data_IF_843720865588
#
_entry.id   IF_843720865588
#
_cell.length_a   1.000
_cell.length_b   1.000
_cell.length_c   1.000
_cell.angle_alpha   90.00
_cell.angle_beta   90.00
_cell.angle_gamma   90.00
#
_symmetry.space_group_name_H-M   'P 1'
#
loop_
_entity.id
_entity.type
_entity.pdbx_description
1 polymer ?
#
# COMPACT_ATOMS: atom_id res chain seq x y z
N UNK A 1 0.46 1.90 -7.59
CA UNK A 1 1.01 3.35 -6.60
C UNK A 1 1.09 2.44 -5.43
N UNK A 2 1.78 3.07 -4.17
CA UNK A 2 1.94 2.70 -2.74
C UNK A 2 1.55 3.81 -2.22
N UNK A 3 0.13 3.83 -1.29
CA UNK A 3 -0.30 4.42 -0.09
C UNK A 3 0.37 4.12 1.13
N UNK A 4 0.77 5.84 1.79
CA UNK A 4 1.64 5.73 2.88
C UNK A 4 3.01 5.35 2.95
N UNK A 5 3.69 5.42 2.15
CA UNK A 5 4.57 5.55 1.24
C UNK A 5 5.94 5.46 2.47
N UNK A 6 5.85 6.43 3.18
CA UNK A 6 6.96 6.99 4.34
C UNK A 6 8.62 7.16 3.98
N UNK A 7 9.19 6.65 3.80
CA UNK A 7 10.83 6.62 2.92
C UNK A 7 10.90 5.47 1.61
N UNK A 8 9.57 4.58 1.09
CA UNK A 8 9.42 4.38 -0.06
C UNK A 8 9.92 3.31 -0.53
N UNK A 9 10.28 2.49 0.42
CA UNK A 9 10.82 1.02 0.62
C UNK A 9 10.12 0.11 -0.08
N UNK A 10 8.50 -0.09 0.11
CA UNK A 10 8.24 -1.12 -1.27
C UNK A 10 8.06 -0.20 -2.42
N UNK A 11 7.83 1.26 -2.58
CA UNK A 11 8.17 1.71 -3.74
C UNK A 11 9.23 1.43 -4.86
N UNK A 12 10.64 1.82 -3.96
CA UNK A 12 11.54 1.60 -4.26
C UNK A 12 11.71 -0.40 -4.99
N UNK A 13 11.79 -1.04 -3.98
CA UNK A 13 11.21 -2.33 -4.81
C UNK A 13 10.85 -2.70 -5.84
N UNK A 14 9.46 -2.09 -5.78
CA UNK A 14 8.62 -2.47 -6.77
C UNK A 14 9.59 -1.96 -8.44
N UNK A 15 9.44 -0.82 -8.05
CA UNK A 15 10.52 -0.35 -9.52
C UNK A 15 11.81 -0.82 -9.74
N UNK A 16 12.43 -1.51 -9.12
CA UNK A 16 13.31 -1.90 -9.54
C UNK A 16 13.61 -3.75 -9.14
N UNK A 17 12.28 -4.24 -8.51
CA UNK A 17 12.31 -5.73 -8.99
C UNK A 17 11.64 -5.75 -10.19
N UNK A 18 10.74 -5.31 -10.37
CA UNK A 18 9.67 -5.33 -11.11
C UNK A 18 9.33 -4.45 -12.61
N UNK A 19 10.26 -3.56 -12.30
CA UNK A 19 10.40 -2.55 -13.29
C UNK A 19 9.46 -1.59 -13.58
N UNK A 20 8.40 -1.82 -12.39
CA UNK A 20 6.93 -0.71 -12.27
C UNK A 20 6.80 0.41 -12.60
N UNK A 21 6.46 1.45 -12.60
CA UNK A 21 5.90 2.49 -13.00
C UNK A 21 5.08 2.58 -11.66
N UNK A 22 5.73 3.37 -10.55
CA UNK A 22 5.10 3.61 -8.95
C UNK A 22 5.18 4.92 -9.07
N UNK A 23 4.05 5.61 -8.12
CA UNK A 23 3.32 6.67 -7.26
C UNK A 23 3.68 6.28 -6.07
N UNK A 24 4.35 7.12 -5.37
CA UNK A 24 4.52 7.01 -3.82
C UNK A 24 3.63 8.27 -3.28
N UNK A 25 2.61 7.94 -2.51
CA UNK A 25 1.39 8.60 -1.76
C UNK A 25 1.83 8.63 -0.27
N UNK A 26 2.45 10.18 0.04
CA UNK A 26 2.35 10.07 1.60
C UNK A 26 1.41 11.42 2.19
N UNK A 27 0.88 11.52 2.98
CA UNK A 27 0.91 12.87 3.79
C UNK A 27 1.43 14.11 4.06
N UNK A 28 2.36 13.17 4.51
CA UNK A 28 3.84 14.05 4.68
C UNK A 28 4.91 14.31 3.54
N UNK A 29 5.19 15.24 3.49
CA UNK A 29 6.19 15.78 1.83
C UNK A 29 7.72 15.53 2.31
N UNK A 30 7.68 15.56 3.66
CA UNK A 30 8.72 15.45 4.11
C UNK A 30 9.60 14.42 4.05
N UNK A 31 8.75 13.35 3.58
CA UNK A 31 9.07 11.34 3.53
C UNK A 31 10.08 11.64 2.49
N UNK A 32 9.16 12.78 1.05
CA UNK A 32 9.92 12.31 -0.29
C UNK A 32 11.35 12.74 -0.74
N UNK A 33 12.37 13.12 0.14
CA UNK A 33 13.34 13.41 -0.36
C UNK A 33 14.36 12.01 0.51
N UNK A 34 13.80 11.59 1.11
CA UNK A 34 14.59 10.01 1.54
C UNK A 34 13.62 8.71 0.47
N UNK A 35 12.65 9.14 -0.15
CA UNK A 35 12.47 8.15 -1.53
C UNK A 35 12.91 8.48 -2.39
N UNK A 36 13.27 9.76 -2.71
CA UNK A 36 14.56 10.13 -3.67
C UNK A 36 15.98 9.55 -3.65
N UNK A 37 16.43 9.73 -2.55
CA UNK A 37 17.78 9.30 -1.84
C UNK A 37 18.03 7.57 -1.84
N UNK A 38 16.68 7.13 -1.71
CA UNK A 38 16.94 5.26 -1.88
C UNK A 38 16.52 5.05 -3.61
N UNK A 39 15.97 5.73 -4.01
CA UNK A 39 15.67 5.35 -5.41
C UNK A 39 16.58 5.76 -6.22
N UNK A 40 17.45 6.68 -5.84
CA UNK A 40 19.00 7.12 -6.80
C UNK A 40 19.66 5.73 -6.15
N UNK A 41 19.71 5.18 -5.27
CA UNK A 41 20.76 4.11 -4.63
C UNK A 41 20.42 3.35 -5.34
N UNK A 42 19.49 3.27 -5.96
CA UNK A 42 18.51 1.74 -6.50
C UNK A 42 18.29 1.95 -8.24
N UNK A 43 19.04 3.20 -8.35
CA UNK A 43 19.42 3.59 -9.79
C UNK A 43 17.42 3.34 -10.56
N UNK A 44 16.05 4.13 -9.79
CA UNK A 44 15.11 3.71 -10.34
C UNK A 44 14.33 5.22 -9.97
N UNK A 45 13.32 5.52 -10.73
CA UNK A 45 12.59 6.71 -10.69
C UNK A 45 11.37 6.20 -9.75
N UNK A 46 10.79 7.15 -8.86
CA UNK A 46 9.39 7.06 -7.98
C UNK A 46 8.89 8.55 -8.14
N UNK A 47 7.67 8.15 -8.71
CA UNK A 47 7.08 9.56 -8.77
C UNK A 47 6.05 9.49 -7.37
N UNK A 48 5.99 11.35 -7.21
CA UNK A 48 5.53 11.47 -5.91
C UNK A 48 4.28 12.02 -5.48
N UNK A 49 3.62 11.78 -4.83
CA UNK A 49 1.92 12.68 -4.73
C UNK A 49 1.82 12.78 -3.35
N UNK A 50 1.74 13.83 -3.14
CA UNK A 50 1.32 14.57 -1.33
C UNK A 50 -0.32 14.42 -1.31
N UNK A 51 -0.54 13.53 -0.38
CA UNK A 51 -2.08 13.56 -0.51
C UNK A 51 -2.72 12.44 0.73
N UNK A 52 -3.21 13.15 1.41
CA UNK A 52 -4.48 11.92 1.98
C UNK A 52 -4.85 10.53 1.53
N UNK A 53 -4.32 9.57 1.53
CA UNK A 53 -4.75 8.38 1.05
C UNK A 53 -6.45 8.52 0.65
N UNK A 54 -7.12 8.82 2.12
CA UNK A 54 -8.72 8.46 2.04
C UNK A 54 -9.21 9.92 0.76
N UNK A 55 -8.66 10.84 0.43
CA UNK A 55 -9.11 11.82 -0.41
C UNK A 55 -8.94 11.51 -2.17
N UNK A 56 -7.68 10.22 -2.21
CA UNK A 56 -7.51 9.91 -3.62
C UNK A 56 -8.60 9.70 -4.33
N UNK A 57 -8.98 9.97 -5.20
CA UNK A 57 -10.20 10.10 -6.26
C UNK A 57 -10.30 9.18 -7.09
N UNK A 58 -11.65 8.43 -7.43
CA UNK A 58 -11.77 7.33 -8.21
C UNK A 58 -10.75 7.07 -9.32
N UNK A 59 -11.06 8.33 -10.69
CA UNK A 59 -10.46 8.23 -11.82
C UNK A 59 -8.52 7.86 -11.48
N UNK A 60 -7.88 8.25 -10.15
CA UNK A 60 -6.57 8.70 -10.18
C UNK A 60 -6.13 7.37 -9.79
N UNK A 61 -6.79 6.90 -8.72
CA UNK A 61 -6.76 4.75 -8.37
C UNK A 61 -6.77 4.31 -9.77
N UNK A 62 -7.78 4.35 -10.48
CA UNK A 62 -8.08 3.78 -11.69
C UNK A 62 -6.61 3.60 -12.50
N UNK A 63 -5.67 4.47 -12.54
CA UNK A 63 -4.66 4.23 -13.33
C UNK A 63 -3.75 3.41 -13.22
N UNK A 64 -3.56 2.66 -11.95
CA UNK A 64 -3.39 2.24 -10.48
C UNK A 64 -3.94 0.51 -11.11
N UNK A 65 -3.25 -0.30 -11.50
CA UNK A 65 -3.76 -2.16 -11.53
C UNK A 65 -3.34 -2.27 -10.32
N UNK A 66 -2.32 -1.81 -9.42
CA UNK A 66 -1.97 -2.49 -8.42
C UNK A 66 -1.89 -1.58 -7.40
N UNK A 67 -2.44 -1.65 -6.24
CA UNK A 67 -2.12 -0.59 -4.92
C UNK A 67 -1.47 -1.27 -3.61
N UNK A 68 -0.65 -1.20 -3.20
CA UNK A 68 0.34 -1.62 -2.04
C UNK A 68 0.23 -0.51 -0.76
N UNK A 69 0.16 -1.01 0.17
CA UNK A 69 0.39 -0.49 1.74
C UNK A 69 0.90 -1.13 2.82
N UNK A 70 2.03 -0.64 3.54
CA UNK A 70 3.01 -1.41 4.38
C UNK A 70 3.06 -0.75 5.47
N UNK A 71 2.14 -1.42 6.77
CA UNK A 71 2.77 -1.01 8.09
C UNK A 71 1.07 0.97 8.17
N UNK A 72 -0.19 0.51 7.70
CA UNK A 72 -1.10 1.66 7.41
C UNK A 72 -1.87 1.10 7.97
N UNK A 73 -2.38 0.02 8.95
CA UNK A 73 -3.41 -0.10 9.71
C UNK A 73 -2.88 0.46 11.18
N UNK A 74 -2.22 1.41 11.58
CA UNK A 74 -1.98 1.52 12.99
C UNK A 74 -2.91 2.41 13.58
N UNK A 75 -3.71 2.84 13.18
CA UNK A 75 -5.11 3.63 14.20
C UNK A 75 -6.53 3.19 13.64
N UNK A 76 -7.64 3.03 14.48
CA UNK A 76 -9.11 2.61 13.99
C UNK A 76 -9.48 3.50 13.53
N UNK A 77 -9.31 5.01 13.67
CA UNK A 77 -9.90 6.06 12.36
C UNK A 77 -9.49 5.96 11.29
N UNK A 78 -8.19 4.91 10.25
CA UNK A 78 -7.71 4.76 9.11
C UNK A 78 -8.93 3.62 8.48
N UNK A 79 -9.00 2.50 9.29
CA UNK A 79 -9.58 1.59 8.64
C UNK A 79 -10.78 1.81 8.20
N UNK A 80 -11.62 2.55 8.34
CA UNK A 80 -13.35 2.70 7.46
C UNK A 80 -12.87 3.37 6.28
N UNK A 81 -11.83 4.94 6.41
CA UNK A 81 -11.27 5.59 5.16
C UNK A 81 -10.71 4.72 4.15
N UNK A 82 -9.74 3.96 4.71
CA UNK A 82 -9.03 2.55 3.70
C UNK A 82 -9.88 1.73 3.54
N UNK A 83 -11.24 1.01 3.90
CA UNK A 83 -11.84 0.23 3.22
C UNK A 83 -12.61 1.24 2.03
N UNK A 84 -13.14 2.23 2.36
CA UNK A 84 -13.58 2.75 1.21
C UNK A 84 -12.73 3.37 0.20
N UNK A 85 -11.62 3.68 0.20
CA UNK A 85 -10.45 3.55 -0.76
C UNK A 85 -10.50 2.34 -1.47
N UNK A 86 -10.45 0.95 -0.92
CA UNK A 86 -10.45 -0.06 -1.44
C UNK A 86 -11.50 -0.45 -2.41
N UNK A 87 -12.75 -0.04 -1.72
CA UNK A 87 -13.86 -0.22 -2.59
C UNK A 87 -13.77 1.03 -3.85
N UNK A 88 -13.96 2.31 -3.27
CA UNK A 88 -13.33 3.18 -4.64
C UNK A 88 -12.33 2.78 -5.76
N UNK A 89 -11.17 2.32 -5.39
CA UNK A 89 -10.07 1.54 -6.19
C UNK A 89 -10.29 0.66 -7.30
N UNK A 90 -11.11 -0.05 -6.42
CA UNK A 90 -11.91 -1.37 -8.06
C UNK A 90 -13.16 -0.80 -8.59
N UNK A 91 -13.94 -0.15 -7.82
CA UNK A 91 -15.30 0.40 -8.74
C UNK A 91 -14.61 1.21 -9.91
N UNK A 92 -13.30 1.43 -10.10
CA UNK A 92 -12.49 2.32 -11.03
C UNK A 92 -11.35 1.55 -11.63
N UNK A 93 -11.12 0.42 -11.34
CA UNK A 93 -10.46 -0.61 -12.00
C UNK A 93 -9.43 -1.10 -11.97
N UNK A 94 -8.66 -0.39 -10.27
CA UNK A 94 -7.43 -1.31 -9.97
C UNK A 94 -7.73 -3.11 -9.78
N UNK A 95 -7.10 -3.74 -10.27
CA UNK A 95 -7.44 -4.92 -10.01
C UNK A 95 -6.57 -5.82 -8.78
N UNK A 96 -5.85 -5.11 -8.04
CA UNK A 96 -5.28 -5.81 -6.99
C UNK A 96 -4.88 -5.03 -6.01
N UNK A 97 -4.72 -4.80 -4.38
CA UNK A 97 -4.51 -4.42 -3.26
C UNK A 97 -4.04 -5.77 -3.15
N UNK A 98 -2.63 -4.61 -1.95
CA UNK A 98 -1.97 -5.83 -1.00
C UNK A 98 -1.46 -4.66 0.11
N UNK A 99 -2.06 -5.30 1.27
CA UNK A 99 -1.98 -4.06 2.81
C UNK A 99 -0.64 -5.25 3.39
N UNK A 100 0.05 -5.20 4.20
CA UNK A 100 0.85 -5.85 4.57
C UNK A 100 1.19 -4.90 6.19
N UNK A 101 1.18 -5.78 7.11
CA UNK A 101 1.13 -5.05 8.58
C UNK A 101 1.60 -6.41 9.99
N UNK A 102 2.53 -6.17 10.74
CA UNK A 102 2.65 -6.67 11.68
C UNK A 102 1.51 -7.51 12.75
N UNK A 103 0.81 -7.71 12.07
CA UNK A 103 -0.64 -8.76 12.76
C UNK A 103 -1.66 -7.56 13.78
N UNK A 104 -1.69 -6.15 13.65
CA UNK A 104 -2.43 -5.61 14.74
C UNK A 104 -3.89 -6.01 14.52
N UNK A 105 -4.87 -5.87 15.61
CA UNK A 105 -6.07 -6.04 15.47
C UNK A 105 -6.80 -5.36 14.81
N UNK A 106 -6.36 -3.29 14.31
CA UNK A 106 -7.03 -2.76 13.46
C UNK A 106 -6.58 -3.65 12.36
N UNK A 107 -5.60 -4.09 11.66
CA UNK A 107 -5.71 -4.75 10.39
C UNK A 107 -6.48 -5.93 10.57
N UNK A 108 -6.54 -7.11 10.95
CA UNK A 108 -7.94 -8.23 10.95
C UNK A 108 -9.87 -7.22 10.93
N UNK A 109 -9.50 -6.05 11.22
CA UNK A 109 -10.61 -5.62 11.11
C UNK A 109 -11.14 -4.92 9.81
N UNK A 110 -9.80 -4.43 9.07
CA UNK A 110 -10.04 -3.95 7.73
C UNK A 110 -9.63 -5.39 6.65
N UNK A 111 -9.06 -6.53 7.37
CA UNK A 111 -9.45 -7.79 6.60
C UNK A 111 -10.85 -7.99 6.34
N UNK A 112 -11.77 -8.37 8.12
CA UNK A 112 -13.04 -8.24 7.34
C UNK A 112 -13.80 -7.20 7.04
N UNK A 113 -13.65 -6.21 7.16
CA UNK A 113 -14.32 -5.30 6.03
C UNK A 113 -14.44 -5.34 4.49
N UNK A 114 -13.07 -5.83 4.07
CA UNK A 114 -12.58 -5.49 2.96
C UNK A 114 -13.33 -7.12 2.28
N UNK A 115 -13.40 -8.14 3.17
CA UNK A 115 -13.91 -9.74 2.50
C UNK A 115 -15.20 -9.79 2.46
N UNK A 116 -16.14 -8.99 3.30
CA UNK A 116 -17.68 -8.63 2.99
C UNK A 116 -18.19 -8.54 1.72
N UNK A 117 -16.94 -7.53 0.61
CA UNK A 117 -17.39 -7.21 -0.72
C UNK A 117 -16.27 -7.72 -1.63
N UNK A 118 -15.12 -8.35 -1.09
CA UNK A 118 -14.16 -8.25 -2.11
C UNK A 118 -13.64 -10.05 -1.57
N UNK A 119 -12.56 -10.63 -2.71
CA UNK A 119 -12.32 -11.45 -2.45
C UNK A 119 -10.86 -11.20 -1.53
N UNK A 120 -10.97 -12.16 -0.65
CA UNK A 120 -9.57 -11.77 0.16
C UNK A 120 -8.72 -13.20 0.40
N UNK A 121 -7.40 -12.93 0.65
CA UNK A 121 -6.08 -13.79 1.03
C UNK A 121 -5.38 -13.45 2.25
N UNK A 122 -5.36 -13.78 3.62
CA UNK A 122 -4.46 -13.46 4.54
C UNK A 122 -3.33 -14.52 4.35
N UNK A 123 -2.16 -13.79 4.70
CA UNK A 123 -1.10 -15.08 4.38
C UNK A 123 0.05 -14.60 5.86
N UNK A 124 0.42 -15.37 6.51
CA UNK A 124 1.45 -15.15 7.59
C UNK A 124 3.00 -15.35 6.66
N UNK A 125 3.52 -14.23 6.84
CA UNK A 125 5.23 -14.00 5.89
C UNK A 125 6.22 -13.98 7.24
N UNK A 126 7.07 -13.86 6.60
CA UNK A 126 8.46 -13.83 7.50
C UNK A 126 9.67 -13.47 6.58
N UNK A 127 10.25 -12.77 7.30
CA UNK A 127 12.15 -13.10 6.85
C UNK A 127 12.85 -13.02 7.66
N UNK A 128 14.00 -13.88 7.43
CA UNK A 128 15.34 -14.11 8.47
C UNK A 128 16.45 -13.54 8.40
N UNK A 129 16.43 -12.09 7.79
CA UNK A 129 17.36 -11.12 7.29
C UNK A 129 17.42 -9.75 7.22
N UNK A 130 18.15 -9.14 7.50
CA UNK A 130 19.19 -8.95 8.47
C UNK A 130 18.64 -9.74 10.00
N UNK A 131 17.29 -9.38 10.38
CA UNK A 131 16.62 -10.15 12.07
C UNK A 131 15.34 -10.66 11.32
N UNK A 132 15.09 -11.63 12.47
CA UNK A 132 13.65 -12.12 11.86
C UNK A 132 12.75 -11.13 12.37
N UNK A 133 11.93 -11.09 10.78
CA UNK A 133 10.47 -10.32 10.92
C UNK A 133 9.72 -10.84 10.99
N UNK A 134 8.48 -11.17 11.56
CA UNK A 134 7.13 -11.56 11.03
C UNK A 134 6.08 -10.65 10.94
N UNK A 135 5.05 -11.24 10.16
CA UNK A 135 4.01 -9.99 9.83
C UNK A 135 3.07 -10.79 8.50
N UNK A 136 2.07 -9.73 8.74
CA UNK A 136 0.28 -10.50 7.62
C UNK A 136 0.35 -10.04 6.27
N UNK A 137 0.44 -10.31 5.16
CA UNK A 137 0.17 -9.73 4.17
C UNK A 137 -1.25 -10.21 3.27
N UNK A 138 -2.30 -9.28 3.56
CA UNK A 138 -3.39 -9.18 2.75
C UNK A 138 -3.55 -8.99 1.19
N UNK A 139 -3.90 -10.12 0.48
CA UNK A 139 -4.15 -9.77 -0.85
C UNK A 139 -5.58 -9.71 -1.02
N UNK A 140 -5.79 -8.58 -1.79
CA UNK A 140 -7.41 -8.45 -1.91
C UNK A 140 -7.50 -8.03 -3.35
N UNK A 141 -9.01 -8.88 -3.87
CA UNK A 141 -9.37 -8.39 -5.53
C UNK A 141 -10.70 -8.56 -5.65
N UNK A 142 -11.11 -7.71 -6.54
CA UNK A 142 -12.64 -7.30 -6.93
C UNK A 142 -13.62 -8.84 -6.64
N UNK A 143 -14.52 -8.85 -6.04
CA UNK A 143 -15.71 -9.24 -5.99
C UNK A 143 -16.41 -10.10 -7.12
#
# INVERSE_FOLDING_TARGET
>A
MEIGCGWGGVSVFCAHRFKAQVTAVDLDPHVFPYVDVLAELNGVAVDHRQADFSKLKGPELGEHRYIVGSDICFWDSLIKPLNRLINRAFDNGTQRIVITDPGRPTFYELCELAGRKHKTSLQEWYASEPDRFEGEVLEIKPG
#
